data_IF_221921997642
#
_entry.id   IF_221921997642
#
_cell.length_a   1.000
_cell.length_b   1.000
_cell.length_c   1.000
_cell.angle_alpha   90.00
_cell.angle_beta   90.00
_cell.angle_gamma   90.00
#
_symmetry.space_group_name_H-M   'P 1'
#
loop_
_entity.id
_entity.type
_entity.pdbx_description
1 polymer ?
#
# COMPACT_ATOMS: atom_id res chain seq x y z
N UNK A 1 -3.18 24.99 5.44
CA UNK A 1 -4.65 24.05 5.81
C UNK A 1 -5.08 23.31 5.16
N UNK A 2 -5.57 21.68 5.35
CA UNK A 2 -6.02 20.93 5.08
C UNK A 2 -7.52 21.00 4.48
N UNK A 3 -8.20 20.95 3.84
CA UNK A 3 -9.08 21.74 3.36
C UNK A 3 -10.49 20.56 3.41
N UNK A 4 -9.82 20.08 3.53
CA UNK A 4 -10.66 18.17 3.57
C UNK A 4 -10.15 17.01 4.28
N UNK A 5 -11.03 16.11 5.09
CA UNK A 5 -10.31 14.85 5.34
C UNK A 5 -9.22 14.23 4.75
N UNK A 6 -8.08 13.61 5.28
CA UNK A 6 -7.21 13.02 4.55
C UNK A 6 -7.19 12.35 4.09
N UNK A 7 -8.56 11.38 4.10
CA UNK A 7 -8.92 9.84 3.15
C UNK A 7 -9.62 10.53 2.03
N UNK A 8 -10.46 11.64 2.51
CA UNK A 8 -10.90 12.45 0.64
C UNK A 8 -10.07 13.06 -0.03
N UNK A 9 -8.63 13.73 0.80
CA UNK A 9 -7.84 14.22 0.02
C UNK A 9 -6.76 13.43 -0.89
N UNK A 10 -6.68 11.74 -0.30
CA UNK A 10 -5.93 10.61 -0.86
C UNK A 10 -6.87 10.32 -1.92
N UNK A 11 -8.27 10.18 -1.84
CA UNK A 11 -9.26 9.67 -2.82
C UNK A 11 -9.16 10.48 -3.97
N UNK A 12 -9.60 11.33 -3.98
CA UNK A 12 -9.05 12.80 -5.03
C UNK A 12 -7.56 12.85 -5.45
N UNK A 13 -7.04 13.00 -4.67
CA UNK A 13 -5.40 12.75 -5.36
C UNK A 13 -5.02 11.43 -6.10
N UNK A 14 -5.97 10.35 -5.94
CA UNK A 14 -5.48 8.83 -7.07
C UNK A 14 -6.56 9.24 -8.15
N UNK A 15 -7.72 10.03 -7.97
CA UNK A 15 -8.41 10.15 -9.02
C UNK A 15 -8.27 10.89 -9.92
N UNK A 16 -7.01 12.21 -9.83
CA UNK A 16 -6.51 13.38 -10.25
C UNK A 16 -5.00 12.33 -10.79
N UNK A 17 -4.45 11.68 -10.52
CA UNK A 17 -3.24 10.97 -11.05
C UNK A 17 -3.86 10.47 -12.07
N UNK A 18 -5.02 9.32 -11.88
CA UNK A 18 -5.25 8.67 -12.80
C UNK A 18 -6.15 9.20 -14.16
N UNK A 19 -6.30 10.39 -13.94
CA UNK A 19 -7.49 11.34 -15.12
C UNK A 19 -8.59 10.37 -15.08
N UNK A 20 -9.21 9.89 -13.50
CA UNK A 20 -10.35 9.02 -13.70
C UNK A 20 -11.65 9.49 -14.00
N UNK A 21 -12.27 9.26 -15.22
CA UNK A 21 -13.46 9.65 -15.93
C UNK A 21 -14.51 8.72 -15.42
N UNK A 22 -14.72 7.69 -15.07
CA UNK A 22 -15.59 6.44 -14.83
C UNK A 22 -16.38 6.48 -13.40
N UNK A 23 -15.56 7.25 -12.43
CA UNK A 23 -16.58 7.25 -11.07
C UNK A 23 -17.32 8.76 -10.68
N UNK A 24 -18.26 8.77 -10.48
CA UNK A 24 -19.22 9.73 -10.53
C UNK A 24 -19.01 9.68 -8.50
N UNK A 25 -18.37 11.56 -8.66
CA UNK A 25 -17.86 11.97 -7.26
C UNK A 25 -18.72 12.65 -6.29
N UNK A 26 -19.39 12.00 -5.12
CA UNK A 26 -19.80 12.65 -4.23
C UNK A 26 -19.26 12.82 -2.97
N UNK A 27 -18.92 14.02 -1.95
CA UNK A 27 -18.71 14.83 -0.94
C UNK A 27 -19.79 14.74 0.00
N UNK A 28 -19.27 14.10 1.06
CA UNK A 28 -20.61 13.87 2.46
C UNK A 28 -20.33 14.84 3.04
N UNK A 29 -21.37 15.66 3.35
CA UNK A 29 -20.97 16.81 4.39
C UNK A 29 -21.82 16.32 5.70
N UNK A 30 -21.18 16.58 6.93
CA UNK A 30 -21.89 16.42 7.89
C UNK A 30 -23.05 17.70 8.36
N UNK A 31 -24.17 16.14 8.76
CA UNK A 31 -25.42 17.03 8.98
C UNK A 31 -26.00 18.55 9.57
N UNK A 32 -24.87 19.39 9.93
CA UNK A 32 -24.64 20.60 10.56
C UNK A 32 -23.54 21.46 9.67
N UNK A 33 -24.32 22.30 9.02
CA UNK A 33 -23.89 23.40 7.86
C UNK A 33 -23.93 24.68 8.56
N UNK A 34 -23.00 25.38 9.59
CA UNK A 34 -23.39 26.61 9.21
C UNK A 34 -21.92 27.69 8.64
N UNK A 35 -21.17 26.98 8.96
CA UNK A 35 -19.86 27.76 8.64
C UNK A 35 -18.68 27.53 6.95
N UNK A 36 -19.44 26.57 6.28
CA UNK A 36 -18.53 25.71 5.18
C UNK A 36 -19.36 25.96 4.22
N UNK A 37 -19.92 27.19 3.90
CA UNK A 37 -20.94 27.37 2.64
C UNK A 37 -19.64 28.16 1.09
N UNK A 38 -19.00 28.90 2.11
CA UNK A 38 -17.83 29.12 1.27
C UNK A 38 -16.55 28.65 1.12
N UNK A 39 -16.73 27.82 1.67
CA UNK A 39 -15.49 26.06 1.42
C UNK A 39 -16.02 25.28 0.50
N UNK A 40 -16.86 25.11 0.49
CA UNK A 40 -17.94 24.09 -0.39
C UNK A 40 -18.20 24.99 -2.22
N UNK A 41 -18.03 25.84 -2.13
CA UNK A 41 -18.53 26.74 -3.22
C UNK A 41 -16.87 26.83 -3.98
N UNK A 42 -16.02 27.18 -3.31
CA UNK A 42 -14.64 26.89 -3.73
C UNK A 42 -14.45 25.57 -4.38
N UNK A 43 -14.35 24.86 -3.54
CA UNK A 43 -14.43 23.41 -4.14
C UNK A 43 -14.96 22.78 -5.16
N UNK A 44 -16.47 23.51 -5.13
CA UNK A 44 -17.24 22.93 -6.55
C UNK A 44 -16.89 23.75 -7.74
N UNK A 45 -16.06 25.42 -7.46
CA UNK A 45 -16.19 25.91 -8.74
C UNK A 45 -14.66 25.42 -9.18
N UNK A 46 -13.74 24.83 -8.69
CA UNK A 46 -12.44 24.29 -8.94
C UNK A 46 -12.64 22.88 -9.46
N UNK A 47 -13.92 21.80 -9.26
CA UNK A 47 -14.30 20.67 -9.83
C UNK A 47 -15.44 20.47 -10.33
N UNK A 48 -15.94 20.50 -11.41
CA UNK A 48 -17.15 20.80 -11.69
C UNK A 48 -17.92 18.98 -11.49
N UNK A 49 -17.03 18.46 -11.57
CA UNK A 49 -17.08 16.66 -12.21
C UNK A 49 -18.02 16.74 -10.36
N UNK A 50 -17.51 16.96 -9.15
CA UNK A 50 -17.75 16.59 -7.55
C UNK A 50 -19.35 17.06 -7.21
N UNK A 51 -20.24 16.34 -6.92
CA UNK A 51 -21.08 16.44 -5.98
C UNK A 51 -21.30 16.96 -4.69
N UNK A 52 -21.73 17.62 -3.57
CA UNK A 52 -21.94 17.57 -3.04
C UNK A 52 -23.35 17.51 -1.86
N UNK A 53 -23.35 16.57 -0.95
CA UNK A 53 -24.57 15.29 -0.46
C UNK A 53 -24.75 15.68 0.72
N UNK A 54 -25.61 15.66 1.34
CA UNK A 54 -25.81 14.94 3.07
C UNK A 54 -25.67 13.63 3.49
N UNK A 55 -25.57 13.12 4.27
CA UNK A 55 -25.51 12.30 5.18
C UNK A 55 -27.02 11.24 4.65
N UNK A 56 -27.79 12.35 4.93
CA UNK A 56 -29.10 11.15 4.54
C UNK A 56 -29.23 11.18 3.07
N UNK A 57 -28.55 11.92 2.38
CA UNK A 57 -28.60 11.38 0.85
C UNK A 57 -27.72 10.37 -0.07
N UNK A 58 -27.52 10.01 0.93
CA UNK A 58 -26.52 8.81 0.97
C UNK A 58 -27.41 7.45 1.02
N UNK A 59 -26.99 6.51 -0.08
CA UNK A 59 -27.77 4.73 -0.04
C UNK A 59 -27.77 4.16 1.25
N UNK A 60 -28.77 3.53 1.78
CA UNK A 60 -28.71 2.99 3.18
C UNK A 60 -27.02 1.98 3.35
N UNK A 61 -27.30 1.21 2.41
CA UNK A 61 -26.05 0.52 2.37
C UNK A 61 -24.86 1.27 2.40
N UNK A 62 -24.68 1.75 2.08
CA UNK A 62 -23.08 2.96 2.43
C UNK A 62 -23.28 3.63 3.73
N UNK A 63 -24.28 4.05 4.46
CA UNK A 63 -24.56 4.99 5.41
C UNK A 63 -24.02 3.92 6.50
N UNK A 64 -23.80 2.86 6.38
CA UNK A 64 -23.40 1.59 7.25
C UNK A 64 -21.90 1.03 6.96
N UNK A 65 -21.25 1.91 6.11
CA UNK A 65 -19.68 1.58 5.67
C UNK A 65 -18.73 2.93 6.17
N UNK A 66 -17.98 2.65 6.46
CA UNK A 66 -16.83 3.68 6.71
C UNK A 66 -16.26 4.08 5.07
N UNK A 67 -16.09 5.40 5.22
CA UNK A 67 -15.81 6.71 3.80
C UNK A 67 -14.62 6.45 3.61
N UNK A 68 -14.23 6.14 2.30
CA UNK A 68 -14.82 6.39 0.81
C UNK A 68 -15.65 4.89 0.80
N UNK A 69 -16.70 5.00 -0.26
CA UNK A 69 -17.44 4.05 -0.60
C UNK A 69 -17.54 4.18 -1.87
N UNK A 70 -17.90 3.25 -2.99
CA UNK A 70 -17.66 3.10 -4.18
C UNK A 70 -19.04 1.96 -4.47
N UNK A 71 -20.48 2.63 -4.79
CA UNK A 71 -21.86 1.76 -4.70
C UNK A 71 -21.93 1.36 -6.56
N UNK A 72 -21.95 0.39 -6.56
CA UNK A 72 -22.50 0.12 -8.27
C UNK A 72 -23.94 0.78 -8.75
N UNK A 73 -23.74 0.85 -10.06
CA UNK A 73 -25.16 1.10 -10.55
C UNK A 73 -26.43 0.79 -10.07
N UNK A 74 -26.53 -0.42 -9.60
CA UNK A 74 -27.52 -1.13 -9.24
C UNK A 74 -27.95 -0.93 -8.09
N UNK A 75 -26.96 -0.29 -7.14
CA UNK A 75 -26.93 -0.01 -5.62
C UNK A 75 -27.31 -1.35 -4.73
N UNK A 76 -27.05 -2.18 -5.52
CA UNK A 76 -26.83 -3.69 -4.54
C UNK A 76 -25.37 -4.07 -4.17
N UNK A 77 -24.31 -3.59 -4.53
CA UNK A 77 -22.91 -3.99 -4.23
C UNK A 77 -22.17 -2.74 -4.04
N UNK A 78 -21.71 -2.26 -2.66
CA UNK A 78 -20.85 -1.53 -2.24
C UNK A 78 -19.58 -1.73 -2.03
N UNK A 79 -18.69 -1.21 -2.26
CA UNK A 79 -17.10 -1.82 -1.89
C UNK A 79 -16.84 -0.65 -0.99
N UNK A 80 -16.16 -0.86 0.46
CA UNK A 80 -16.02 0.27 1.66
C UNK A 80 -14.49 0.21 2.09
N UNK A 81 -13.85 1.11 2.81
CA UNK A 81 -12.64 1.02 3.05
C UNK A 81 -11.66 1.67 1.84
N UNK A 82 -11.03 2.49 2.45
CA UNK A 82 -9.69 3.78 1.77
C UNK A 82 -8.86 2.32 0.36
N UNK A 83 -8.27 1.27 1.08
CA UNK A 83 -7.51 0.14 0.05
C UNK A 83 -8.26 0.10 -0.69
N UNK A 84 -9.49 -0.62 -0.14
CA UNK A 84 -10.21 -1.56 -1.38
C UNK A 84 -10.84 -0.07 -2.46
N UNK A 85 -11.40 0.94 -2.21
CA UNK A 85 -11.76 1.73 -3.10
C UNK A 85 -10.65 2.15 -3.58
N UNK A 86 -9.41 2.39 -3.52
CA UNK A 86 -8.45 2.76 -4.45
C UNK A 86 -7.93 1.95 -5.55
N UNK A 87 -7.95 0.85 -4.84
CA UNK A 87 -7.64 -0.53 -5.75
C UNK A 87 -8.50 -0.38 -7.13
N UNK A 88 -9.97 -0.22 -6.66
CA UNK A 88 -11.24 -0.54 -7.20
C UNK A 88 -10.85 0.81 -8.59
N UNK A 89 -10.53 1.82 -7.81
CA UNK A 89 -10.46 2.81 -8.75
C UNK A 89 -9.06 2.67 -10.07
N UNK A 90 -8.01 2.11 -9.22
CA UNK A 90 -7.29 1.55 -10.22
C UNK A 90 -7.08 0.48 -11.43
N UNK A 91 -7.89 -0.52 -11.00
CA UNK A 91 -8.63 -1.66 -11.49
C UNK A 91 -9.63 -1.35 -13.20
N UNK A 92 -10.47 -0.67 -12.04
CA UNK A 92 -11.44 0.08 -13.69
C UNK A 92 -10.79 1.55 -14.41
N UNK A 93 -10.22 1.92 -13.87
CA UNK A 93 -9.60 3.54 -15.07
C UNK A 93 -8.77 2.31 -15.99
N UNK A 94 -7.69 1.35 -15.95
CA UNK A 94 -6.99 0.11 -16.24
C UNK A 94 -7.99 -0.67 -17.56
N UNK A 95 -9.32 -1.24 -16.98
CA UNK A 95 -10.26 -1.29 -17.70
C UNK A 95 -11.21 -0.76 -18.76
N UNK A 96 -11.51 0.73 -18.27
CA UNK A 96 -11.20 1.65 -19.36
C UNK A 96 -10.43 2.15 -20.12
N UNK A 97 -9.25 2.08 -20.09
CA UNK A 97 -8.03 2.53 -20.97
C UNK A 97 -6.95 1.62 -20.72
N UNK A 98 -6.50 0.33 -21.47
CA UNK A 98 -5.20 -0.52 -21.32
C UNK A 98 -4.50 -0.05 -21.84
N UNK A 99 -4.23 0.89 -22.58
CA UNK A 99 -3.03 0.84 -23.33
C UNK A 99 -2.37 1.80 -21.73
N UNK A 100 -2.53 2.33 -20.79
CA UNK A 100 -1.93 2.99 -19.78
C UNK A 100 -1.77 1.84 -18.71
N UNK A 101 -0.67 0.83 -18.93
CA UNK A 101 -0.24 0.46 -18.24
C UNK A 101 0.30 0.09 -16.94
N UNK A 102 1.13 1.36 -16.82
CA UNK A 102 1.30 2.24 -15.98
C UNK A 102 0.69 2.36 -14.37
N UNK A 103 -1.00 2.58 -14.62
CA UNK A 103 -1.35 2.63 -13.57
C UNK A 103 -1.80 1.23 -12.89
N UNK A 104 -1.72 0.14 -13.45
CA UNK A 104 -1.88 -1.25 -13.24
C UNK A 104 -0.71 -1.86 -12.30
N UNK A 105 0.31 -0.94 -12.90
CA UNK A 105 1.84 -1.32 -11.59
C UNK A 105 2.18 -0.18 -10.46
N UNK A 106 0.66 0.27 -10.14
CA UNK A 106 0.64 0.65 -8.64
C UNK A 106 0.40 -0.05 -7.56
N UNK A 107 -0.59 -1.56 -8.11
CA UNK A 107 -1.13 -2.11 -7.23
C UNK A 107 0.23 -3.26 -7.04
N UNK A 108 1.93 -2.66 -7.49
CA UNK A 108 2.72 -3.56 -7.38
C UNK A 108 3.03 -5.21 -7.83
N UNK A 109 3.75 -5.48 -6.85
CA UNK A 109 4.12 -7.11 -7.56
C UNK A 109 2.80 -7.92 -7.19
N UNK A 110 2.65 -8.37 -8.60
CA UNK A 110 1.20 -9.64 -8.72
C UNK A 110 0.08 -9.10 -7.80
N UNK A 111 0.22 -7.45 -7.97
CA UNK A 111 -0.90 -6.33 -7.63
C UNK A 111 -1.61 -6.88 -6.06
N UNK A 112 -0.59 -6.86 -5.05
CA UNK A 112 -0.24 -7.53 -3.56
C UNK A 112 -0.73 -5.81 -3.02
N UNK A 113 -0.30 -4.86 -3.60
CA UNK A 113 0.25 -3.43 -2.91
C UNK A 113 -1.10 -3.23 -2.21
N UNK A 114 -1.10 -3.06 -1.03
CA UNK A 114 -2.72 -2.36 0.14
C UNK A 114 -3.65 -3.43 -0.24
N UNK A 115 -3.28 -5.43 -0.48
CA UNK A 115 -4.57 -6.07 -0.60
C UNK A 115 -4.76 -6.54 0.47
N UNK A 116 -3.86 -7.04 1.77
CA UNK A 116 -4.22 -7.60 2.91
C UNK A 116 -5.27 -6.50 3.27
N UNK A 117 -5.36 -6.46 4.59
CA UNK A 117 -6.25 -6.05 5.93
C UNK A 117 -5.35 -5.17 6.98
N UNK A 118 -5.89 -4.01 7.11
CA UNK A 118 -5.01 -3.23 8.07
C UNK A 118 -4.65 -4.18 9.21
N UNK A 119 -5.47 -5.17 10.02
CA UNK A 119 -5.15 -6.11 10.75
C UNK A 119 -3.77 -7.29 10.68
N UNK A 120 -3.56 -7.13 9.04
CA UNK A 120 -2.42 -8.05 9.29
C UNK A 120 -1.34 -7.79 8.53
N UNK A 121 -1.53 -6.43 7.57
CA UNK A 121 -0.60 -5.88 7.20
C UNK A 121 -0.38 -4.25 7.37
N UNK A 122 1.21 -4.21 8.13
CA UNK A 122 1.36 -3.46 8.65
C UNK A 122 1.39 -1.64 7.57
N UNK A 123 1.71 -2.21 6.58
CA UNK A 123 1.76 -1.08 5.14
C UNK A 123 0.14 -0.74 5.21
N UNK A 124 -1.01 -1.23 4.99
CA UNK A 124 -1.98 -1.12 5.32
C UNK A 124 -2.48 -0.78 6.10
N UNK A 125 -2.12 -1.01 7.34
CA UNK A 125 -2.54 -0.11 8.46
C UNK A 125 -1.85 1.44 8.90
N UNK A 126 -0.77 1.06 8.36
CA UNK A 126 0.06 2.41 8.23
C UNK A 126 -0.98 3.87 7.34
N UNK A 127 -0.60 3.47 6.15
CA UNK A 127 -2.03 3.80 5.03
C UNK A 127 -2.52 4.07 5.00
N UNK A 128 -3.97 3.38 5.43
CA UNK A 128 -5.57 3.28 5.47
C UNK A 128 -5.95 4.54 6.82
N UNK A 129 -5.31 3.92 8.32
CA UNK A 129 -5.56 4.39 9.23
C UNK A 129 -4.81 5.23 9.89
N UNK A 130 -3.39 4.81 10.28
CA UNK A 130 -2.33 4.87 11.23
C UNK A 130 -2.08 6.68 11.12
N UNK A 131 -1.18 6.65 9.93
CA UNK A 131 -0.60 7.86 9.19
C UNK A 131 -1.92 9.03 9.19
N UNK A 132 -2.58 8.81 8.42
CA UNK A 132 -3.83 9.59 7.98
C UNK A 132 -4.36 10.12 9.74
N UNK A 133 -4.83 9.27 10.73
CA UNK A 133 -5.45 9.95 11.59
C UNK A 133 -4.09 10.32 12.27
N UNK A 134 -3.14 10.33 13.00
CA UNK A 134 -2.20 11.07 13.50
C UNK A 134 -1.96 12.63 12.73
N UNK A 135 -1.93 12.57 11.25
CA UNK A 135 -1.62 13.27 10.45
C UNK A 135 -2.73 14.53 10.97
N UNK A 136 -4.37 13.92 10.74
CA UNK A 136 -5.22 15.17 10.99
C UNK A 136 -5.46 15.71 12.71
N UNK A 137 -4.56 15.07 13.44
CA UNK A 137 -4.54 15.03 14.94
C UNK A 137 -3.58 15.81 15.47
N UNK A 138 -2.32 15.86 14.63
CA UNK A 138 -1.59 16.66 14.70
C UNK A 138 -1.99 18.30 14.23
N UNK A 139 -2.38 18.01 13.36
CA UNK A 139 -3.31 19.97 12.21
C UNK A 139 -3.87 20.37 13.24
N UNK A 140 -4.92 19.71 13.95
CA UNK A 140 -5.60 20.33 14.72
C UNK A 140 -4.93 20.85 16.12
N UNK A 141 -3.75 20.09 16.48
CA UNK A 141 -3.48 20.61 17.56
C UNK A 141 -2.48 21.48 17.53
N UNK A 142 -1.81 21.51 16.50
CA UNK A 142 -0.90 22.37 15.80
C UNK A 142 -1.33 23.78 15.97
N UNK A 143 -2.68 24.10 15.32
CA UNK A 143 -3.39 25.20 15.24
C UNK A 143 -3.61 25.79 16.76
N UNK A 144 -3.43 25.42 17.33
CA UNK A 144 -3.74 25.55 18.74
C UNK A 144 -2.56 25.77 19.71
N UNK A 145 -1.83 24.79 19.55
CA UNK A 145 -0.41 24.93 19.98
C UNK A 145 0.59 24.37 19.31
N UNK A 146 1.76 25.75 18.87
CA UNK A 146 2.66 25.43 18.04
C UNK A 146 3.66 24.39 18.12
N UNK A 147 4.06 24.38 19.33
CA UNK A 147 5.13 23.34 20.07
C UNK A 147 4.84 21.98 20.05
N UNK A 148 4.29 21.21 18.78
CA UNK A 148 3.87 19.63 19.06
C UNK A 148 4.86 18.54 18.47
N UNK A 149 4.97 17.83 19.20
CA UNK A 149 5.96 16.62 19.00
C UNK A 149 5.67 16.62 17.53
N UNK A 150 6.21 15.57 16.67
CA UNK A 150 6.47 15.10 15.65
C UNK A 150 5.70 13.19 15.81
N UNK A 151 4.63 13.29 15.20
CA UNK A 151 3.61 11.86 16.08
C UNK A 151 4.74 10.91 15.54
N UNK A 152 4.39 9.97 16.86
CA UNK A 152 5.45 8.45 16.91
C UNK A 152 4.82 7.81 15.26
N UNK A 153 3.73 7.65 15.04
CA UNK A 153 3.35 7.15 13.72
C UNK A 153 4.33 7.62 12.48
N UNK A 154 4.89 8.91 12.46
CA UNK A 154 5.56 9.44 11.29
C UNK A 154 7.14 9.11 11.83
N UNK A 155 7.38 9.10 12.96
CA UNK A 155 8.64 8.35 13.35
C UNK A 155 8.80 7.17 13.15
N UNK A 156 7.81 5.99 13.34
CA UNK A 156 7.87 4.75 12.40
C UNK A 156 7.87 4.59 10.87
N UNK A 157 6.95 5.89 10.04
CA UNK A 157 7.25 5.33 8.91
C UNK A 157 8.89 6.03 8.25
N UNK A 158 9.67 7.08 9.55
CA UNK A 158 10.60 7.31 8.82
C UNK A 158 11.87 6.01 9.11
N UNK A 159 11.33 5.41 10.47
CA UNK A 159 11.98 4.17 10.71
C UNK A 159 12.13 3.21 9.51
N UNK A 160 10.76 3.00 9.07
CA UNK A 160 11.04 1.61 7.83
C UNK A 160 11.32 2.26 6.23
N UNK A 161 11.38 3.74 6.62
CA UNK A 161 12.43 3.80 5.30
C UNK A 161 13.83 3.42 5.58
N UNK A 162 14.09 3.29 6.32
CA UNK A 162 15.64 2.89 6.60
C UNK A 162 15.96 1.04 6.91
N UNK A 163 14.28 0.76 7.04
CA UNK A 163 14.79 -1.12 6.86
C UNK A 163 15.44 -1.43 5.33
N UNK A 164 15.76 -2.69 5.01
CA UNK A 164 16.17 -2.87 4.24
C UNK A 164 15.10 -3.69 3.16
N UNK A 165 15.57 -3.23 2.34
CA UNK A 165 14.31 -3.44 0.98
C UNK A 165 14.23 -4.99 0.59
N UNK A 166 13.41 -5.72 0.98
CA UNK A 166 13.06 -6.91 -0.01
C UNK A 166 12.58 -6.90 -1.17
N UNK A 167 12.95 -7.45 -2.33
CA UNK A 167 11.90 -7.68 -3.29
C UNK A 167 12.26 -9.24 -4.45
N UNK A 168 11.01 -9.08 -5.30
CA UNK A 168 11.94 -10.50 -6.10
C UNK A 168 12.77 -10.28 -6.96
N UNK A 169 13.45 -11.42 -7.08
CA UNK A 169 14.81 -11.37 -7.63
C UNK A 169 15.60 -10.25 -6.52
N UNK A 170 16.20 -10.44 -5.19
CA UNK A 170 16.91 -9.85 -4.48
C UNK A 170 17.59 -10.00 -4.89
N UNK A 171 18.40 -10.53 -4.40
CA UNK A 171 20.08 -11.59 -5.05
C UNK A 171 20.10 -10.80 -6.51
N UNK A 172 19.77 -10.84 -7.35
CA UNK A 172 19.88 -10.32 -8.52
C UNK A 172 19.96 -8.85 -8.69
N UNK A 173 19.37 -7.96 -8.28
CA UNK A 173 19.81 -6.91 -7.84
C UNK A 173 20.79 -6.03 -7.64
N UNK A 174 20.78 -6.98 -5.93
CA UNK A 174 21.97 -6.71 -5.04
C UNK A 174 23.32 -6.86 -6.20
N UNK A 175 23.31 -8.05 -6.32
CA UNK A 175 24.54 -8.53 -7.54
C UNK A 175 24.76 -7.31 -8.66
N UNK A 176 23.32 -6.77 -9.60
CA UNK A 176 23.93 -5.52 -10.21
C UNK A 176 24.20 -4.94 -9.52
N UNK A 177 23.83 -3.85 -8.27
CA UNK A 177 24.55 -3.01 -7.34
C UNK A 177 25.78 -3.22 -7.27
N UNK A 178 26.49 -4.13 -6.93
CA UNK A 178 27.90 -4.37 -6.58
C UNK A 178 28.89 -4.48 -7.86
N UNK A 179 28.05 -4.66 -9.28
CA UNK A 179 28.80 -5.01 -10.57
C UNK A 179 28.85 -2.94 -10.78
N UNK A 180 27.85 -2.11 -10.16
CA UNK A 180 27.89 -1.11 -11.11
C UNK A 180 29.10 -0.25 -9.71
N UNK A 181 28.50 -0.26 -8.86
CA UNK A 181 29.84 0.19 -7.95
C UNK A 181 31.00 0.14 -8.11
N UNK A 182 31.49 -1.29 -8.64
CA UNK A 182 32.57 -1.47 -8.97
C UNK A 182 33.31 -1.13 -10.25
N UNK A 183 32.42 -0.44 -11.26
CA UNK A 183 32.62 -0.11 -12.15
C UNK A 183 32.85 1.94 -12.18
N UNK A 184 32.01 2.06 -11.13
CA UNK A 184 32.11 3.89 -10.82
C UNK A 184 33.62 3.41 -10.16
N UNK A 185 33.84 2.83 -9.62
CA UNK A 185 35.34 2.93 -8.36
C UNK A 185 36.57 2.90 -9.78
N UNK A 186 36.21 2.06 -10.57
CA UNK A 186 37.03 1.55 -11.66
C UNK A 186 37.47 3.19 -12.73
N UNK A 187 36.29 3.28 -12.91
CA UNK A 187 35.90 4.38 -14.37
C UNK A 187 36.82 5.76 -13.32
N UNK A 188 36.55 5.79 -11.76
CA UNK A 188 37.13 6.92 -10.72
C UNK A 188 38.89 6.90 -10.94
N UNK A 189 39.06 5.39 -11.04
CA UNK A 189 40.10 4.95 -11.08
C UNK A 189 41.73 4.87 -12.00
N UNK A 190 40.97 5.59 -12.91
CA UNK A 190 41.19 5.47 -14.49
C UNK A 190 41.51 7.18 -15.15
N UNK A 191 40.85 8.04 -14.85
CA UNK A 191 41.12 9.39 -15.08
C UNK A 191 42.39 9.95 -14.07
N UNK A 192 43.20 9.47 -13.17
CA UNK A 192 44.30 9.98 -12.78
C UNK A 192 45.61 10.04 -14.17
N UNK A 193 45.46 9.82 -14.95
CA UNK A 193 46.22 9.56 -16.38
C UNK A 193 45.62 9.87 -17.75
N UNK A 194 45.73 11.58 -18.06
CA UNK A 194 45.46 12.47 -18.64
C UNK A 194 44.67 13.78 -18.62
N UNK A 195 45.89 14.53 -18.68
CA UNK A 195 45.16 16.01 -18.36
C UNK A 195 45.16 16.37 -20.07
N UNK A 196 43.99 17.25 -20.47
CA UNK A 196 43.39 18.18 -21.02
C UNK A 196 41.88 18.67 -20.95
N UNK A 197 41.48 20.05 -20.86
CA UNK A 197 40.43 20.55 -20.83
C UNK A 197 39.08 20.24 -21.24
N UNK A 198 38.17 20.00 -20.79
CA UNK A 198 36.78 21.06 -20.87
C UNK A 198 35.65 21.03 -19.31
N UNK A 199 35.45 22.37 -19.55
CA UNK A 199 34.80 22.43 -18.45
C UNK A 199 33.18 21.83 -18.92
N UNK A 200 32.69 20.87 -17.71
CA UNK A 200 31.09 19.98 -17.55
C UNK A 200 31.28 20.26 -16.46
N UNK A 201 30.39 20.81 -15.72
CA UNK A 201 29.43 20.47 -14.63
C UNK A 201 29.03 19.20 -14.75
N UNK A 202 29.61 18.13 -13.89
CA UNK A 202 28.89 16.77 -13.59
C UNK A 202 28.84 16.53 -12.61
N UNK A 203 27.76 16.34 -12.26
CA UNK A 203 27.47 15.77 -10.90
C UNK A 203 27.46 14.53 -10.50
N UNK A 204 28.55 13.92 -9.96
CA UNK A 204 28.54 12.41 -9.59
C UNK A 204 26.88 11.54 -9.69
N UNK A 205 27.23 10.33 -10.65
CA UNK A 205 25.61 9.48 -10.39
C UNK A 205 26.03 8.84 -9.30
N UNK A 206 25.29 8.97 -7.96
CA UNK A 206 25.32 8.43 -6.53
C UNK A 206 24.57 6.88 -6.95
N UNK A 207 24.85 5.89 -5.93
CA UNK A 207 24.39 4.76 -6.20
C UNK A 207 22.03 4.85 -6.08
N UNK A 208 22.01 5.79 -5.63
CA UNK A 208 20.47 6.43 -5.35
C UNK A 208 19.98 6.64 -6.87
N UNK A 209 21.16 7.06 -7.48
CA UNK A 209 20.74 7.98 -8.94
C UNK A 209 20.11 6.62 -9.74
N UNK A 210 20.74 5.43 -9.45
CA UNK A 210 21.02 4.40 -10.23
C UNK A 210 19.15 3.67 -9.79
N UNK A 211 19.29 3.62 -8.39
CA UNK A 211 18.21 2.53 -8.17
C UNK A 211 16.69 4.03 -8.71
N UNK A 212 16.85 4.53 -8.41
CA UNK A 212 15.70 5.94 -8.90
C UNK A 212 15.16 5.74 -10.54
N UNK A 213 16.72 5.74 -11.84
CA UNK A 213 16.18 5.16 -12.73
C UNK A 213 16.23 3.61 -12.78
N UNK A 214 15.97 3.05 -12.34
CA UNK A 214 15.31 1.67 -12.12
C UNK A 214 14.57 1.67 -12.05
N UNK A 215 14.03 2.76 -10.82
CA UNK A 215 12.73 2.36 -10.46
C UNK A 215 11.35 3.47 -11.72
N UNK A 216 11.91 4.80 -12.41
CA UNK A 216 11.60 5.35 -13.54
C UNK A 216 11.93 4.23 -14.68
N UNK A 217 12.56 3.79 -15.22
CA UNK A 217 12.22 2.74 -16.02
C UNK A 217 11.39 1.54 -15.88
N UNK A 218 10.96 1.23 -14.90
CA UNK A 218 9.67 0.75 -15.01
C UNK A 218 8.54 2.06 -14.82
N UNK A 219 8.48 2.55 -14.62
CA UNK A 219 7.69 3.77 -14.77
C UNK A 219 6.98 4.21 -16.16
N UNK A 220 7.97 4.70 -16.97
CA UNK A 220 8.09 4.85 -18.26
C UNK A 220 7.92 3.97 -19.54
N UNK A 221 7.48 2.88 -19.43
CA UNK A 221 7.19 1.77 -19.95
C UNK A 221 8.45 1.18 -21.16
N UNK A 222 9.44 1.96 -20.79
CA UNK A 222 10.88 1.64 -21.51
C UNK A 222 11.50 0.40 -20.85
N UNK A 223 10.90 -0.41 -21.71
CA UNK A 223 11.27 -2.13 -21.44
C UNK A 223 12.94 -1.90 -21.89
N UNK A 224 13.69 -1.77 -20.62
CA UNK A 224 15.40 -1.82 -21.19
C UNK A 224 15.13 -2.91 -22.04
N UNK A 225 16.98 -3.11 -22.64
CA UNK A 225 17.02 -3.86 -23.42
C UNK A 225 17.95 -4.98 -22.65
N UNK A 226 17.55 -6.15 -22.56
CA UNK A 226 17.84 -7.39 -21.42
C UNK A 226 19.46 -7.41 -22.11
N UNK A 227 20.82 -6.42 -21.72
CA UNK A 227 21.50 -7.32 -22.14
C UNK A 227 21.84 -8.59 -21.69
N UNK A 228 22.34 -9.56 -22.41
CA UNK A 228 22.66 -10.99 -21.97
C UNK A 228 24.22 -10.55 -21.51
N UNK A 229 24.57 -9.95 -21.29
CA UNK A 229 26.14 -10.46 -20.69
C UNK A 229 26.09 -11.74 -19.75
N UNK A 230 26.89 -12.20 -19.69
CA UNK A 230 27.08 -13.46 -18.98
C UNK A 230 27.84 -12.63 -17.68
N UNK A 231 27.03 -12.23 -16.63
CA UNK A 231 28.01 -12.58 -15.30
C UNK A 231 28.80 -12.57 -15.03
N UNK A 232 29.95 -11.99 -15.33
CA UNK A 232 31.79 -12.27 -14.35
C UNK A 232 31.63 -13.11 -13.49
N UNK A 233 32.43 -14.34 -13.45
CA UNK A 233 32.47 -15.15 -12.88
C UNK A 233 32.98 -14.94 -10.96
N UNK A 234 33.54 -14.26 -10.65
CA UNK A 234 33.90 -13.44 -9.37
C UNK A 234 32.51 -12.71 -8.72
N UNK A 235 31.43 -12.52 -9.28
CA UNK A 235 30.02 -11.67 -8.72
C UNK A 235 29.35 -13.21 -8.47
N UNK A 236 29.33 -14.17 -9.14
CA UNK A 236 28.86 -15.27 -8.57
C UNK A 236 29.06 -16.15 -7.34
N UNK A 237 30.19 -15.68 -7.23
CA UNK A 237 31.21 -16.13 -5.85
C UNK A 237 30.60 -15.36 -4.72
N UNK A 238 30.42 -14.55 -4.69
CA UNK A 238 29.87 -13.55 -3.34
C UNK A 238 28.89 -14.25 -2.90
N UNK A 239 28.89 -14.54 -1.36
CA UNK A 239 27.68 -15.07 -0.88
C UNK A 239 26.42 -13.97 -0.41
N UNK A 240 25.49 -14.39 -0.21
CA UNK A 240 24.52 -13.92 -0.41
C UNK A 240 24.33 -12.80 0.88
N UNK A 241 24.68 -13.59 2.40
CA UNK A 241 25.15 -12.66 3.00
C UNK A 241 26.10 -11.42 3.10
N UNK A 242 26.88 -11.16 1.77
CA UNK A 242 27.85 -10.21 1.73
C UNK A 242 27.36 -9.14 0.93
N UNK A 243 26.14 -9.35 0.47
CA UNK A 243 25.36 -8.69 -0.43
C UNK A 243 25.48 -7.07 -0.29
N UNK A 244 25.43 -5.95 -0.81
CA UNK A 244 24.90 -4.73 0.02
C UNK A 244 23.44 -4.67 0.10
N UNK A 245 22.62 -4.29 1.35
CA UNK A 245 21.53 -4.60 1.45
C UNK A 245 20.75 -3.24 0.32
N UNK A 246 19.58 -3.56 -0.43
CA UNK A 246 18.83 -2.27 -1.03
C UNK A 246 17.73 -1.87 -0.25
N UNK A 247 17.34 -0.41 -0.48
CA UNK A 247 17.18 0.86 0.03
C UNK A 247 15.80 1.22 -0.43
N UNK A 248 15.35 1.95 0.60
CA UNK A 248 13.99 2.64 -0.34
C UNK A 248 13.91 3.39 -0.98
N UNK A 249 13.87 3.67 -2.39
CA UNK A 249 13.44 4.61 -2.85
C UNK A 249 11.71 5.04 -2.76
N UNK A 250 10.88 4.69 -2.85
CA UNK A 250 9.96 4.62 -2.40
C UNK A 250 8.87 3.91 -1.36
N UNK A 251 8.20 4.35 -0.97
CA UNK A 251 7.33 3.35 0.85
C UNK A 251 7.80 2.32 0.56
N UNK A 252 6.65 1.78 -0.06
CA UNK A 252 7.20 0.19 0.31
C UNK A 252 8.84 -0.82 -0.11
N UNK A 253 9.09 -0.05 -0.81
CA UNK A 253 10.53 -0.24 -1.69
C UNK A 253 10.84 0.15 -2.54
N UNK A 254 11.45 -0.50 -3.84
CA UNK A 254 12.16 -0.20 -5.04
C UNK A 254 11.33 0.30 -5.86
N UNK A 255 9.79 0.03 -6.18
CA UNK A 255 8.87 0.39 -6.60
C UNK A 255 8.15 1.32 -6.25
N UNK A 256 7.31 2.63 -7.25
CA UNK A 256 6.48 3.12 -6.89
C UNK A 256 4.82 2.62 -7.07
N UNK A 257 4.16 2.92 -6.03
CA UNK A 257 2.71 1.98 -5.53
C UNK A 257 1.74 2.92 -5.10
N UNK A 258 0.77 2.43 -5.04
CA UNK A 258 -0.42 3.16 -4.33
C UNK A 258 0.01 3.76 -3.34
N UNK A 259 0.60 2.98 -2.54
CA UNK A 259 1.08 3.58 -1.09
C UNK A 259 1.61 4.74 -1.17
N UNK A 260 2.44 4.98 -2.06
CA UNK A 260 3.31 6.00 -2.41
C UNK A 260 1.79 7.51 -2.80
N UNK A 261 0.89 7.13 -3.78
CA UNK A 261 -0.03 7.62 -3.57
C UNK A 261 -0.75 8.01 -2.62
N UNK A 262 -0.61 7.66 -2.12
CA UNK A 262 -1.61 7.37 -0.39
C UNK A 262 -0.94 8.39 0.87
N UNK A 263 0.65 8.03 0.56
CA UNK A 263 0.99 8.94 1.53
C UNK A 263 1.28 10.06 1.57
N UNK A 264 1.44 10.32 0.06
CA UNK A 264 1.95 12.08 -0.27
C UNK A 264 1.20 12.90 0.49
N UNK A 265 -0.07 12.95 -0.07
CA UNK A 265 -1.18 13.81 0.73
C UNK A 265 -0.86 14.47 2.34
N UNK A 266 -0.46 12.76 2.64
CA UNK A 266 -0.72 13.07 4.34
C UNK A 266 0.80 13.92 4.83
N UNK A 267 1.61 13.60 4.25
CA UNK A 267 3.14 13.72 4.45
C UNK A 267 3.28 15.16 3.76
N UNK A 268 2.51 15.38 2.74
CA UNK A 268 2.50 17.13 2.13
C UNK A 268 1.80 18.12 3.46
N UNK A 269 0.58 17.74 3.88
CA UNK A 269 0.06 18.65 5.18
C UNK A 269 0.74 18.57 6.41
N UNK A 270 1.54 17.14 6.70
CA UNK A 270 2.17 16.86 8.08
C UNK A 270 3.57 18.16 7.62
N UNK A 271 4.07 18.14 6.90
CA UNK A 271 5.72 18.71 6.47
C UNK A 271 4.86 20.18 6.14
N UNK A 272 4.06 20.49 5.44
CA UNK A 272 3.45 21.90 5.41
C UNK A 272 3.27 22.88 6.68
N UNK A 273 2.68 22.25 7.67
CA UNK A 273 2.31 22.40 9.35
C UNK A 273 3.38 22.67 9.81
N UNK A 274 4.64 21.52 10.16
CA UNK A 274 5.84 22.21 9.82
C UNK A 274 6.78 22.91 10.09
N UNK A 275 6.42 23.03 8.35
CA UNK A 275 7.46 24.39 8.21
C UNK A 275 6.65 25.56 8.65
N UNK A 276 5.40 25.66 8.90
CA UNK A 276 4.84 27.18 9.33
C UNK A 276 4.42 27.16 10.81
N UNK A 277 5.08 26.34 11.41
CA UNK A 277 5.28 26.40 12.67
C UNK A 277 6.75 26.28 12.98
N UNK A 278 7.62 26.29 12.38
CA UNK A 278 9.36 25.82 12.95
C UNK A 278 9.70 24.70 13.45
N UNK A 279 8.62 23.53 12.98
CA UNK A 279 9.26 22.54 13.79
C UNK A 279 10.23 21.88 13.22
N UNK A 280 10.82 21.17 14.10
CA UNK A 280 12.50 20.42 13.62
C UNK A 280 12.23 18.70 12.83
N UNK A 281 11.80 19.38 11.53
CA UNK A 281 11.58 18.50 10.32
C UNK A 281 13.30 17.75 10.20
N UNK A 282 14.48 18.39 10.46
CA UNK A 282 15.05 18.02 10.27
C UNK A 282 15.94 16.31 10.87
N UNK A 283 14.65 15.98 11.74
CA UNK A 283 14.70 14.60 12.07
C UNK A 283 14.02 13.22 10.92
N UNK A 284 13.74 13.56 10.08
CA UNK A 284 12.97 13.12 9.18
C UNK A 284 13.66 12.87 7.41
N UNK A 285 14.93 12.50 7.61
CA UNK A 285 15.44 13.19 6.44
C UNK A 285 15.10 11.86 5.05
N UNK A 286 14.87 10.93 5.93
CA UNK A 286 14.24 9.33 4.82
C UNK A 286 12.80 9.87 4.27
N UNK A 287 12.04 10.45 4.97
CA UNK A 287 10.95 10.33 4.63
C UNK A 287 10.94 12.27 4.10
N UNK A 288 12.00 13.50 3.76
CA UNK A 288 12.11 14.70 3.11
C UNK A 288 12.83 13.83 1.87
N UNK A 289 13.44 12.57 1.73
CA UNK A 289 14.12 12.05 0.52
C UNK A 289 13.16 11.62 -0.19
N UNK A 290 11.99 10.62 0.47
CA UNK A 290 11.05 9.87 -0.33
C UNK A 290 10.28 11.33 -0.70
N UNK A 291 10.10 12.04 -0.30
CA UNK A 291 8.93 13.33 -0.79
C UNK A 291 9.45 13.89 -1.75
N UNK A 292 10.79 14.51 -1.99
CA UNK A 292 11.03 14.75 -2.98
C UNK A 292 11.34 13.67 -4.04
N UNK A 293 11.80 12.68 -4.25
CA UNK A 293 11.96 11.68 -4.97
C UNK A 293 9.96 11.48 -5.34
N UNK A 294 9.01 11.60 -5.34
CA UNK A 294 7.74 11.21 -4.77
C UNK A 294 7.42 12.40 -6.47
N UNK A 295 7.53 13.37 -5.58
CA UNK A 295 6.84 14.78 -6.41
C UNK A 295 7.82 15.24 -7.83
N UNK A 296 9.31 13.92 -8.06
CA UNK A 296 9.68 14.28 -9.43
C UNK A 296 8.97 13.26 -10.40
N UNK A 297 7.86 12.41 -9.76
CA UNK A 297 7.77 10.90 -10.69
C UNK A 297 6.40 12.18 -11.81
N UNK A 298 6.46 11.94 -12.81
CA UNK A 298 5.88 12.51 -14.24
C UNK A 298 4.32 12.67 -13.55
N UNK A 299 3.43 11.42 -13.35
CA UNK A 299 1.63 11.73 -13.24
C UNK A 299 2.00 12.45 -12.03
N UNK A 300 2.69 12.29 -11.03
CA UNK A 300 2.44 13.17 -9.27
C UNK A 300 2.49 14.46 -9.96
N UNK A 301 3.39 14.95 -11.06
CA UNK A 301 3.56 16.47 -11.25
C UNK A 301 1.96 17.14 -11.28
N UNK A 302 1.49 16.17 -12.61
CA UNK A 302 0.27 16.48 -13.17
C UNK A 302 -0.99 16.34 -11.95
N UNK A 303 -0.55 15.65 -10.85
CA UNK A 303 -1.81 15.35 -10.11
C UNK A 303 -1.99 16.32 -8.99
N UNK A 304 -0.87 16.60 -8.51
CA UNK A 304 -0.47 17.82 -7.10
C UNK A 304 -0.92 19.15 -7.70
N UNK A 305 -0.86 19.30 -9.12
CA UNK A 305 -1.58 20.96 -9.98
C UNK A 305 -2.98 20.45 -9.74
N UNK A 306 -3.30 19.64 -10.03
CA UNK A 306 -5.33 19.73 -10.29
C UNK A 306 -5.62 19.38 -8.64
N UNK A 307 -4.76 18.93 -7.52
CA UNK A 307 -5.08 18.91 -6.04
C UNK A 307 -4.79 20.36 -4.99
N UNK A 308 -3.55 21.18 -5.75
CA UNK A 308 -3.44 22.30 -5.20
C UNK A 308 -2.06 21.80 -4.03
N UNK A 309 -1.48 21.14 -4.18
CA UNK A 309 -0.25 20.36 -4.16
C UNK A 309 0.85 21.20 -3.97
N UNK A 310 1.32 22.03 -3.65
CA UNK A 310 2.63 23.04 -3.80
C UNK A 310 3.85 22.15 -3.27
N UNK A 311 5.05 22.30 -4.05
CA UNK A 311 6.33 21.92 -3.39
C UNK A 311 6.82 22.71 -2.18
N UNK A 312 6.60 22.16 -1.34
CA UNK A 312 6.78 22.98 0.48
C UNK A 312 8.42 22.93 0.24
N UNK A 313 9.66 22.18 -0.54
CA UNK A 313 10.78 22.10 0.05
C UNK A 313 11.49 23.03 -1.11
N UNK A 314 11.09 23.86 -1.77
CA UNK A 314 12.00 24.98 -2.63
C UNK A 314 12.15 26.07 -1.79
N UNK A 315 12.84 25.77 -0.79
CA UNK A 315 13.32 26.91 0.04
C UNK A 315 14.72 26.04 0.61
N UNK A 316 16.01 26.17 0.18
CA UNK A 316 17.12 26.40 0.53
C UNK A 316 17.50 24.35 0.12
N UNK A 317 18.32 24.49 -0.74
CA UNK A 317 19.03 23.65 -1.24
C UNK A 317 20.15 23.60 0.32
N UNK A 318 19.88 22.80 0.84
CA UNK A 318 20.90 22.18 2.08
C UNK A 318 21.78 21.18 1.71
N UNK A 319 23.02 21.08 1.38
CA UNK A 319 23.65 20.19 1.05
C UNK A 319 22.83 18.64 1.95
N UNK A 320 22.80 17.41 1.13
CA UNK A 320 22.39 16.07 1.16
C UNK A 320 23.83 16.06 2.98
N UNK A 321 23.20 15.29 3.68
CA UNK A 321 24.43 15.08 4.48
C UNK A 321 24.98 13.81 4.11
N UNK A 322 26.70 14.06 3.65
CA UNK A 322 27.24 12.94 3.38
C UNK A 322 27.47 11.80 4.12
N UNK A 323 27.20 10.65 3.39
CA UNK A 323 27.01 9.21 4.47
C UNK A 323 26.67 9.45 5.45
N UNK A 324 25.41 9.02 5.93
CA UNK A 324 25.02 8.66 7.14
C UNK A 324 26.08 7.23 7.50
N UNK A 325 26.90 8.09 8.12
CA UNK A 325 27.70 6.88 9.37
C UNK A 325 26.57 6.54 10.61
N UNK A 326 26.49 5.00 10.37
CA UNK A 326 25.38 4.86 11.08
C UNK A 326 26.00 4.79 12.52
N UNK A 327 25.49 6.10 13.17
CA UNK A 327 25.15 6.23 14.55
C UNK A 327 24.32 5.33 15.22
N UNK A 328 24.60 4.15 15.36
CA UNK A 328 23.20 3.05 16.42
C UNK A 328 22.93 4.56 16.97
N UNK A 329 21.96 4.55 16.86
CA UNK A 329 20.80 5.85 18.03
C UNK A 329 20.12 4.05 18.56
N UNK A 330 20.48 3.26 19.57
CA UNK A 330 19.69 2.59 20.86
C UNK A 330 18.61 3.23 20.90
N UNK A 331 17.66 1.92 20.30
CA UNK A 331 16.59 2.12 20.21
C UNK A 331 16.05 2.06 21.13
N UNK A 332 14.73 3.43 21.01
CA UNK A 332 13.77 2.87 22.37
C UNK A 332 12.95 2.01 22.42
N UNK A 333 13.66 0.84 22.30
CA UNK A 333 12.95 -0.71 22.61
C UNK A 333 11.83 0.29 24.29
N UNK A 334 11.02 0.65 24.43
CA UNK A 334 10.26 -0.09 25.90
C UNK A 334 10.82 -1.45 25.86
N UNK A 335 11.72 -1.74 26.48
CA UNK A 335 11.59 -3.01 27.62
C UNK A 335 10.67 -3.21 28.30
N UNK A 336 9.40 -3.98 27.86
CA UNK A 336 8.32 -4.77 27.98
C UNK A 336 9.62 -6.48 27.75
N UNK A 337 10.21 -6.68 29.03
CA UNK A 337 10.73 -7.78 28.74
C UNK A 337 9.59 -9.28 28.97
N UNK A 338 8.96 -9.04 27.13
CA UNK A 338 8.41 -10.35 26.83
C UNK A 338 9.18 -11.32 26.43
N UNK A 339 9.54 -12.31 27.16
CA UNK A 339 10.97 -13.68 26.90
C UNK A 339 10.46 -13.97 25.37
N UNK A 340 11.46 -13.56 24.28
CA UNK A 340 11.76 -14.09 23.15
C UNK A 340 10.59 -15.17 22.83
N UNK A 341 9.57 -15.46 22.92
CA UNK A 341 8.62 -16.11 22.22
C UNK A 341 9.47 -16.55 21.07
N UNK A 342 10.12 -18.33 21.00
CA UNK A 342 10.64 -18.67 20.32
C UNK A 342 9.22 -18.62 18.88
N UNK A 343 9.45 -18.00 18.05
CA UNK A 343 8.54 -17.59 16.78
C UNK A 343 8.00 -19.18 16.29
N UNK A 344 6.97 -19.37 16.30
CA UNK A 344 6.81 -20.63 16.09
C UNK A 344 6.75 -20.49 14.34
N UNK A 345 7.35 -21.02 14.05
CA UNK A 345 7.91 -21.47 12.17
C UNK A 345 7.03 -23.10 12.14
N UNK A 346 5.73 -23.02 12.25
CA UNK A 346 5.27 -24.75 12.65
C UNK A 346 3.86 -24.20 11.28
N UNK A 347 3.66 -25.10 10.32
CA UNK A 347 1.73 -25.34 9.59
C UNK A 347 1.08 -26.04 10.42
N UNK A 348 0.37 -26.33 9.50
CA UNK A 348 -0.87 -27.19 10.46
C UNK A 348 -0.26 -28.14 10.94
N UNK A 349 0.72 -29.04 10.28
CA UNK A 349 1.00 -30.46 10.57
C UNK A 349 2.06 -30.48 11.40
N UNK A 350 2.98 -29.48 11.89
CA UNK A 350 3.88 -29.48 12.97
C UNK A 350 2.92 -29.08 14.03
N UNK A 351 2.06 -28.39 13.98
CA UNK A 351 1.19 -27.91 15.08
C UNK A 351 0.56 -28.91 15.69
N UNK A 352 0.04 -29.72 15.17
CA UNK A 352 -0.92 -31.08 15.14
C UNK A 352 -0.29 -32.01 15.43
N UNK A 353 1.10 -32.27 15.86
CA UNK A 353 1.99 -33.58 15.68
C UNK A 353 2.52 -32.47 16.81
N UNK A 354 3.04 -31.35 17.45
CA UNK A 354 3.17 -30.71 18.85
C UNK A 354 1.44 -30.91 19.65
N UNK A 355 0.41 -31.10 19.44
CA UNK A 355 -0.50 -30.90 20.44
C UNK A 355 -0.70 -32.49 20.74
N UNK A 356 -0.59 -32.95 20.31
CA UNK A 356 -0.94 -34.63 20.23
C UNK A 356 0.03 -34.85 20.85
N UNK A 357 1.80 -34.60 21.20
CA UNK A 357 3.05 -35.01 21.45
C UNK A 357 2.69 -34.76 23.04
N UNK A 358 1.45 -33.15 23.09
CA UNK A 358 1.45 -32.92 24.71
C UNK A 358 0.12 -33.12 25.28
N UNK A 359 -0.93 -34.67 24.45
CA UNK A 359 -1.69 -35.27 24.82
C UNK A 359 -3.19 -34.56 24.42
N UNK A 360 -3.25 -33.72 23.82
CA UNK A 360 -4.19 -32.79 23.16
C UNK A 360 -4.70 -33.58 21.76
N UNK A 361 -5.88 -34.13 21.60
CA UNK A 361 -6.54 -34.43 20.56
C UNK A 361 -7.42 -33.82 19.97
N UNK A 362 -7.64 -33.86 18.98
CA UNK A 362 -9.43 -33.42 18.77
C UNK A 362 -10.60 -34.43 18.84
N UNK A 363 -11.44 -34.05 19.35
CA UNK A 363 -12.76 -34.51 19.59
C UNK A 363 -13.69 -34.86 18.05
N UNK A 364 -13.66 -35.16 17.74
CA UNK A 364 -14.73 -35.45 16.29
C UNK A 364 -16.59 -35.46 16.74
N UNK A 365 -17.17 -34.67 16.57
CA UNK A 365 -18.59 -34.86 16.44
C UNK A 365 -18.93 -36.14 14.51
N UNK A 366 -20.07 -36.43 14.91
CA UNK A 366 -20.54 -37.03 13.85
C UNK A 366 -20.35 -35.90 12.73
N UNK A 367 -21.01 -36.18 11.68
CA UNK A 367 -21.78 -35.37 10.80
C UNK A 367 -22.93 -34.88 11.07
N UNK A 368 -23.66 -33.40 10.59
CA UNK A 368 -24.61 -32.83 11.62
C UNK A 368 -26.05 -33.69 10.71
N UNK A 369 -25.64 -33.70 9.62
CA UNK A 369 -26.24 -34.53 8.71
C UNK A 369 -25.96 -35.29 7.64
N UNK A 370 -25.75 -36.52 8.22
CA UNK A 370 -24.83 -37.45 6.87
C UNK A 370 -25.14 -38.18 5.35
N UNK A 371 -26.78 -37.56 5.26
CA UNK A 371 -27.47 -38.33 4.24
C UNK A 371 -27.33 -37.00 3.52
N UNK A 372 -26.96 -35.38 3.51
CA UNK A 372 -26.97 -34.55 3.13
C UNK A 372 -25.86 -34.52 2.17
N UNK A 373 -26.26 -34.09 1.45
CA UNK A 373 -24.53 -33.42 -0.09
C UNK A 373 -25.08 -32.20 -0.66
N UNK A 374 -23.94 -31.54 -1.24
CA UNK A 374 -24.51 -30.31 -2.19
C UNK A 374 -24.22 -30.71 -2.99
N UNK A 375 -24.80 -30.91 -4.25
CA UNK A 375 -24.81 -31.07 -5.57
C UNK A 375 -23.78 -29.88 -6.35
N UNK A 376 -22.79 -30.14 -6.33
CA UNK A 376 -21.49 -28.63 -6.57
C UNK A 376 -21.96 -28.84 -8.79
N UNK A 377 -22.08 -29.58 -9.13
CA UNK A 377 -22.87 -29.34 -10.12
C UNK A 377 -23.63 -28.98 -10.95
N UNK A 378 -24.47 -28.74 -10.06
CA UNK A 378 -26.07 -27.81 -10.42
C UNK A 378 -25.67 -26.84 -10.15
N UNK A 379 -24.76 -26.59 -9.00
CA UNK A 379 -24.39 -24.81 -8.68
C UNK A 379 -24.07 -23.79 -9.78
N UNK A 380 -23.54 -22.51 -9.51
CA UNK A 380 -22.94 -21.64 -10.84
C UNK A 380 -21.63 -21.52 -10.76
N UNK A 381 -21.02 -21.77 -12.12
CA UNK A 381 -19.45 -22.14 -12.24
C UNK A 381 -18.77 -21.30 -11.18
N UNK A 382 -18.91 -19.76 -11.04
CA UNK A 382 -18.50 -18.47 -10.17
C UNK A 382 -18.82 -19.61 -8.47
N UNK A 383 -19.35 -19.99 -8.58
CA UNK A 383 -19.52 -20.71 -6.43
C UNK A 383 -18.58 -21.47 -6.12
N UNK A 384 -18.44 -22.31 -7.19
CA UNK A 384 -18.57 -24.10 -7.14
C UNK A 384 -16.23 -24.15 -7.00
N UNK A 385 -15.91 -24.18 -6.09
CA UNK A 385 -14.45 -24.38 -6.00
C UNK A 385 -13.57 -25.12 -7.12
N UNK A 386 -14.37 -25.97 -8.02
CA UNK A 386 -13.23 -27.03 -9.10
C UNK A 386 -14.11 -26.34 -9.95
N UNK A 387 -14.06 -24.84 -10.62
CA UNK A 387 -14.30 -24.48 -11.93
C UNK A 387 -12.74 -23.31 -11.42
N UNK A 388 -11.92 -23.04 -10.26
CA UNK A 388 -11.35 -22.29 -9.85
C UNK A 388 -10.00 -22.59 -10.91
N UNK A 389 -8.47 -21.72 -9.71
CA UNK A 389 -7.42 -22.61 -10.91
C UNK A 389 -6.70 -23.45 -9.51
N UNK A 390 -7.53 -23.99 -9.02
CA UNK A 390 -7.09 -24.88 -8.02
C UNK A 390 -7.05 -26.73 -8.37
N UNK A 391 -5.86 -27.55 -8.00
CA UNK A 391 -5.53 -28.65 -8.40
C UNK A 391 -6.83 -29.32 -7.82
N UNK A 392 -7.52 -30.30 -8.88
CA UNK A 392 -8.90 -31.30 -8.40
C UNK A 392 -9.01 -31.76 -7.31
N UNK A 393 -7.91 -32.42 -6.76
CA UNK A 393 -7.69 -32.97 -5.33
C UNK A 393 -8.01 -31.42 -4.37
N UNK A 394 -7.20 -30.27 -4.62
CA UNK A 394 -7.01 -29.15 -3.70
C UNK A 394 -9.11 -28.56 -3.86
N UNK A 395 -9.43 -28.88 -4.80
CA UNK A 395 -10.66 -28.11 -5.40
C UNK A 395 -11.98 -29.44 -4.40
N UNK A 396 -11.87 -30.40 -4.64
CA UNK A 396 -12.54 -32.01 -3.77
C UNK A 396 -12.28 -31.48 -2.31
N UNK A 397 -11.10 -31.18 -1.65
CA UNK A 397 -11.19 -30.98 -0.13
C UNK A 397 -11.55 -29.82 0.28
N UNK A 398 -11.64 -28.85 -0.71
CA UNK A 398 -11.98 -27.35 -0.77
C UNK A 398 -14.04 -27.55 -0.72
N UNK A 399 -14.20 -28.10 -1.11
CA UNK A 399 -15.77 -28.92 -1.56
C UNK A 399 -16.66 -29.62 -0.46
N UNK A 400 -15.54 -30.52 0.32
CA UNK A 400 -16.19 -31.30 1.25
C UNK A 400 -15.72 -30.33 2.53
N UNK A 401 -15.08 -29.21 2.60
CA UNK A 401 -15.02 -28.17 4.22
C UNK A 401 -15.96 -27.25 3.63
N UNK A 402 -16.35 -27.06 3.06
CA UNK A 402 -17.45 -26.17 2.61
C UNK A 402 -19.18 -26.94 2.95
N UNK A 403 -19.39 -28.31 1.99
CA UNK A 403 -20.42 -29.08 2.72
C UNK A 403 -20.67 -29.29 4.15
N UNK A 404 -19.41 -29.65 4.89
CA UNK A 404 -20.02 -29.91 6.24
C UNK A 404 -20.02 -28.54 6.83
N UNK A 405 -20.15 -27.12 6.46
CA UNK A 405 -20.37 -26.02 7.45
C UNK A 405 -21.83 -25.50 6.56
N UNK A 406 -22.16 -25.59 5.28
CA UNK A 406 -23.01 -25.70 5.27
C UNK A 406 -24.51 -26.60 5.42
N UNK A 407 -23.96 -27.77 5.98
CA UNK A 407 -24.67 -28.65 6.45
C UNK A 407 -24.86 -28.40 7.35
N UNK A 408 -24.44 -27.75 8.91
CA UNK A 408 -24.56 -27.14 10.20
C UNK A 408 -25.32 -26.07 9.99
N UNK A 409 -25.13 -25.15 9.05
CA UNK A 409 -25.56 -23.64 8.85
C UNK A 409 -27.87 -24.28 8.48
N UNK A 410 -27.59 -25.23 7.47
CA UNK A 410 -28.90 -25.41 6.93
C UNK A 410 -29.54 -26.54 8.64
N UNK A 411 -28.85 -27.07 9.11
CA UNK A 411 -29.59 -27.68 10.13
C UNK A 411 -30.07 -27.02 11.25
N UNK A 412 -29.43 -25.27 11.32
CA UNK A 412 -29.88 -24.81 12.35
C UNK A 412 -30.46 -23.50 12.25
N UNK A 413 -30.32 -22.84 10.64
CA UNK A 413 -31.36 -21.79 10.07
C UNK A 413 -32.63 -22.23 9.75
N UNK A 414 -33.38 -21.14 10.03
CA UNK A 414 -35.08 -21.45 9.70
C UNK A 414 -35.06 -20.11 9.08
N UNK A 415 -36.66 -20.17 7.98
CA UNK A 415 -36.84 -19.51 7.53
C UNK A 415 -37.44 -18.07 8.23
N UNK A 416 -36.91 -17.07 7.17
CA UNK A 416 -36.76 -15.25 8.02
C UNK A 416 -35.41 -15.33 9.26
N UNK A 417 -34.56 -16.29 9.33
CA UNK A 417 -32.94 -15.92 9.72
C UNK A 417 -32.28 -14.94 9.01
N UNK A 418 -31.21 -14.13 9.62
CA UNK A 418 -30.32 -13.74 8.90
C UNK A 418 -29.01 -14.15 9.26
N UNK A 419 -28.58 -14.85 8.08
CA UNK A 419 -27.38 -15.52 7.83
C UNK A 419 -25.96 -14.13 7.75
N UNK A 420 -24.96 -14.35 8.78
CA UNK A 420 -23.54 -13.66 8.75
C UNK A 420 -22.45 -14.02 8.52
N UNK A 421 -21.93 -14.36 7.35
CA UNK A 421 -21.00 -14.38 7.27
C UNK A 421 -19.34 -13.67 7.38
N UNK A 422 -19.05 -13.94 8.73
CA UNK A 422 -17.62 -12.96 8.88
C UNK A 422 -16.73 -13.60 8.96
N UNK A 423 -15.12 -12.85 7.64
CA UNK A 423 -14.22 -13.16 7.52
C UNK A 423 -14.40 -14.21 6.46
N UNK A 424 -15.33 -14.41 5.88
CA UNK A 424 -15.40 -15.03 4.53
C UNK A 424 -14.71 -15.02 2.92
N UNK A 425 -13.82 -14.39 3.04
CA UNK A 425 -12.98 -14.09 2.73
C UNK A 425 -13.22 -13.84 0.95
N UNK A 426 -13.14 -14.81 0.29
CA UNK A 426 -13.88 -15.18 -1.39
C UNK A 426 -15.58 -15.43 -1.30
N UNK A 427 -16.08 -15.39 0.20
CA UNK A 427 -17.74 -15.63 0.60
C UNK A 427 -18.28 -17.32 -0.16
N UNK A 428 -17.08 -18.09 -0.18
CA UNK A 428 -17.31 -19.47 -0.93
C UNK A 428 -18.51 -20.04 0.28
N UNK A 429 -18.76 -19.97 1.36
CA UNK A 429 -20.16 -20.57 2.57
C UNK A 429 -21.29 -19.48 2.06
N UNK A 430 -20.86 -18.39 2.44
CA UNK A 430 -22.11 -17.66 2.47
C UNK A 430 -22.72 -17.07 1.04
N UNK A 431 -21.77 -17.25 -0.26
CA UNK A 431 -22.65 -17.26 -1.94
C UNK A 431 -22.87 -18.70 -1.87
N UNK A 432 -22.90 -19.16 -1.73
CA UNK A 432 -23.68 -20.64 -1.49
C UNK A 432 -24.90 -20.85 -0.91
N UNK A 433 -24.29 -20.73 0.36
CA UNK A 433 -25.85 -20.39 1.43
C UNK A 433 -27.05 -19.35 0.72
N UNK A 434 -26.60 -18.10 0.14
CA UNK A 434 -27.96 -17.75 -0.43
C UNK A 434 -28.31 -18.05 -1.79
N UNK A 435 -27.85 -18.60 -2.79
CA UNK A 435 -27.93 -19.43 -3.44
C UNK A 435 -29.27 -20.41 -3.46
N UNK A 436 -28.41 -21.56 -2.23
CA UNK A 436 -29.47 -22.75 -2.17
C UNK A 436 -30.67 -22.38 -0.92
#
# INVERSE_FOLDING_TARGET
DCIYPLHTSISLFLLAYCDCKIVRIFLVTPNEITSDIQQTEEILSKNPEINVIKRSEIPVMVQSCCLPAVVEKNGRFCRAGLAVVLRYIVQKTYEADPSNKGILELLGFKRTCLKACAEVSEWTGLCEISIPLAVENFLKKVSHNPHQNIPKVILLFENKLGEPVRVHNDDKIRRQKVQQQKMLDKTASTDSSSKEDRTVENQEPGSADLELRTAFSKLTLQKMPLATNREPSHIRKIKTSELPPLEHIFAEGLYFTLTDIVLLPCIHHFLAACKKHQNNILQLPLILSWYKRVLEVPGIKQATVKCNIKNILNCQSHPLPNECKQNTSTAFKESENIPEEIQFIGGPRPTITKLMEKGIEAIFSPHPCPKWTLDWESLPAAVNPGKGKMSADRALRKQQQLNNLIALVTKLAKPGDVIVDFCSGGGHVGIVLGYI
#
